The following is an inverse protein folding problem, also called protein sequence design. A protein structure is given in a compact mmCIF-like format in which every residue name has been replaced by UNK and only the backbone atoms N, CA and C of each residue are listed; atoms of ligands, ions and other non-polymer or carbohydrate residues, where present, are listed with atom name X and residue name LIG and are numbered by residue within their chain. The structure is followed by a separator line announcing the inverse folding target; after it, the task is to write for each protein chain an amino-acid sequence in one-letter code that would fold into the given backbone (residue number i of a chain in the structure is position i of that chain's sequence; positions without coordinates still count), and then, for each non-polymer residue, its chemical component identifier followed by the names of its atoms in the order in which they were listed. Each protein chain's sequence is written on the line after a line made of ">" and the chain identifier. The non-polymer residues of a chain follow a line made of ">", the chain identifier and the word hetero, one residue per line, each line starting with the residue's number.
data_IF_877235046729
#
_entry.id   IF_877235046729
#
_cell.length_a   1.000
_cell.length_b   1.000
_cell.length_c   1.000
_cell.angle_alpha   90.00
_cell.angle_beta   90.00
_cell.angle_gamma   90.00
#
_symmetry.space_group_name_H-M   'P 1'
#
loop_
_entity.id
_entity.type
_entity.pdbx_description
1 polymer ?
#
# COMPACT_ATOMS: atom_id res chain seq x y z
N UNK A 1 -22.41 36.65 -21.48
CA UNK A 1 -21.31 37.29 -20.02
C UNK A 1 -20.18 36.10 -20.62
N UNK A 2 -18.83 36.77 -20.89
CA UNK A 2 -17.70 36.02 -20.64
C UNK A 2 -17.48 35.50 -19.48
N UNK A 3 -17.37 34.42 -19.63
CA UNK A 3 -16.30 33.72 -18.47
C UNK A 3 -15.39 34.32 -17.79
N UNK A 4 -14.57 34.38 -16.59
CA UNK A 4 -13.80 35.69 -16.71
C UNK A 4 -12.52 35.17 -16.81
N UNK A 5 -11.47 35.11 -17.19
CA UNK A 5 -10.02 34.49 -17.60
C UNK A 5 -9.32 34.58 -16.61
N UNK A 6 -8.45 32.78 -16.26
CA UNK A 6 -7.70 32.76 -15.71
C UNK A 6 -6.64 33.81 -15.09
N UNK A 7 -6.98 34.48 -13.92
CA UNK A 7 -5.76 35.42 -13.10
C UNK A 7 -3.97 34.74 -13.12
N UNK A 8 -3.45 35.84 -12.90
CA UNK A 8 -1.84 35.17 -13.14
C UNK A 8 -1.93 34.10 -12.15
N UNK A 9 -1.22 33.11 -12.96
CA UNK A 9 -0.77 31.53 -12.42
C UNK A 9 0.08 32.13 -11.34
N UNK A 10 -0.49 31.94 -10.36
CA UNK A 10 0.29 31.45 -9.21
C UNK A 10 1.79 30.87 -8.80
N UNK A 11 2.49 31.61 -8.60
CA UNK A 11 3.89 30.83 -8.68
C UNK A 11 3.99 29.66 -7.58
N UNK A 12 4.90 29.05 -7.99
CA UNK A 12 4.90 28.01 -7.01
C UNK A 12 6.28 27.09 -6.68
N UNK A 13 7.27 26.50 -5.86
CA UNK A 13 8.47 25.96 -6.03
C UNK A 13 8.21 24.29 -5.72
N UNK A 14 8.38 23.43 -6.52
CA UNK A 14 8.08 22.27 -6.69
C UNK A 14 9.83 21.59 -6.92
N UNK A 15 10.02 20.68 -5.58
CA UNK A 15 11.49 20.23 -5.75
C UNK A 15 11.25 18.69 -5.28
N UNK A 16 12.36 17.71 -6.11
CA UNK A 16 12.17 16.43 -6.03
C UNK A 16 13.14 16.13 -5.16
N UNK A 17 13.09 14.92 -4.10
CA UNK A 17 14.01 14.55 -3.29
C UNK A 17 15.12 13.21 -3.10
N UNK A 18 15.30 12.96 -3.95
CA UNK A 18 16.67 11.58 -4.67
C UNK A 18 16.08 11.02 -5.22
N UNK A 19 16.00 11.97 -6.44
CA UNK A 19 15.53 11.38 -8.04
C UNK A 19 15.93 10.62 -8.90
N UNK A 20 17.35 10.45 -8.42
CA UNK A 20 18.13 9.35 -9.03
C UNK A 20 17.51 7.90 -8.64
N UNK A 21 17.55 8.13 -7.64
CA UNK A 21 16.70 6.78 -6.43
C UNK A 21 16.03 6.16 -7.18
N UNK A 22 14.57 7.31 -7.03
CA UNK A 22 13.46 6.96 -7.12
C UNK A 22 13.02 6.74 -8.75
N UNK A 23 13.73 7.57 -9.56
CA UNK A 23 14.28 7.25 -11.02
C UNK A 23 14.61 5.43 -11.28
N UNK A 24 14.95 5.42 -10.14
CA UNK A 24 16.03 3.95 -10.67
C UNK A 24 14.26 2.77 -10.09
N UNK A 25 14.16 2.78 -9.00
CA UNK A 25 12.63 2.46 -8.62
C UNK A 25 11.73 2.48 -9.72
N UNK A 26 10.93 3.40 -10.20
CA UNK A 26 10.47 3.29 -11.02
C UNK A 26 10.36 2.64 -12.40
N UNK A 27 11.89 2.29 -12.79
CA UNK A 27 12.22 1.42 -13.75
C UNK A 27 12.73 0.02 -13.56
N UNK A 28 12.66 -0.13 -12.01
CA UNK A 28 12.97 -1.57 -11.59
C UNK A 28 11.35 -1.92 -11.45
N UNK A 29 10.52 -1.05 -11.30
CA UNK A 29 8.85 -1.40 -11.50
C UNK A 29 8.28 -2.05 -12.74
N UNK A 30 9.60 -1.28 -14.19
CA UNK A 30 8.63 -1.42 -15.54
C UNK A 30 8.10 -0.24 -15.57
N UNK A 31 7.89 1.25 -14.80
CA UNK A 31 7.08 2.49 -14.91
C UNK A 31 8.10 3.20 -15.48
N UNK A 32 7.70 3.41 -17.20
CA UNK A 32 8.21 4.24 -17.55
C UNK A 32 8.17 5.84 -17.33
N UNK A 33 9.09 6.69 -17.53
CA UNK A 33 8.85 8.18 -16.64
C UNK A 33 7.62 8.85 -17.28
N UNK A 34 7.62 8.61 -18.94
CA UNK A 34 6.36 9.56 -19.22
C UNK A 34 5.28 9.05 -19.18
N UNK A 35 5.02 7.54 -18.76
CA UNK A 35 3.51 6.90 -18.25
C UNK A 35 3.17 7.83 -16.72
N UNK A 36 4.47 7.75 -15.99
CA UNK A 36 4.60 8.00 -14.36
C UNK A 36 4.21 9.75 -14.52
N UNK A 37 4.70 10.42 -15.53
CA UNK A 37 4.54 11.82 -15.29
C UNK A 37 3.15 12.29 -16.06
N UNK A 38 2.58 11.40 -16.92
CA UNK A 38 1.11 11.52 -18.15
C UNK A 38 0.02 11.17 -16.85
N UNK A 39 0.35 10.45 -15.76
CA UNK A 39 -0.36 9.47 -14.80
C UNK A 39 -0.50 10.59 -13.47
N UNK A 40 0.43 11.44 -13.31
CA UNK A 40 0.33 12.74 -12.53
C UNK A 40 0.50 13.89 -13.38
N UNK A 41 0.51 14.23 -14.44
CA UNK A 41 0.41 15.12 -14.95
C UNK A 41 -1.08 16.07 -15.54
N UNK A 42 -1.38 16.97 -15.86
CA UNK A 42 -2.34 17.20 -16.50
C UNK A 42 -3.61 16.26 -16.96
N UNK A 43 -4.53 15.91 -16.21
CA UNK A 43 -6.08 15.20 -16.57
C UNK A 43 -7.02 14.92 -15.87
N UNK A 44 -7.09 14.22 -15.18
CA UNK A 44 -8.38 15.10 -14.35
C UNK A 44 -8.33 15.08 -12.85
N UNK A 45 -9.32 15.67 -12.37
CA UNK A 45 -8.89 15.59 -10.90
C UNK A 45 -8.21 14.42 -9.70
N UNK A 46 -7.47 14.97 -9.24
CA UNK A 46 -7.22 13.63 -7.88
C UNK A 46 -7.88 13.84 -7.11
N UNK A 47 -8.45 12.23 -6.66
CA UNK A 47 -9.39 11.84 -5.76
C UNK A 47 -8.69 12.04 -4.27
N UNK A 48 -9.47 13.02 -3.35
CA UNK A 48 -8.96 13.38 -1.63
C UNK A 48 -9.55 12.80 -1.22
N UNK A 49 -8.62 11.90 0.12
CA UNK A 49 -9.29 11.24 1.10
C UNK A 49 -9.42 11.54 2.14
N UNK A 50 -10.71 12.09 2.51
CA UNK A 50 -10.94 12.71 4.15
C UNK A 50 -10.44 11.20 5.36
N UNK A 51 -9.02 11.38 5.82
CA UNK A 51 -8.57 11.02 6.93
C UNK A 51 -9.24 10.98 8.23
N UNK A 52 -9.88 9.82 8.82
CA UNK A 52 -10.05 9.49 10.43
C UNK A 52 -8.50 9.40 10.92
N UNK A 53 -7.86 9.73 10.39
CA UNK A 53 -6.48 9.25 10.66
C UNK A 53 -6.08 10.50 11.95
N UNK A 54 -5.25 10.25 13.16
CA UNK A 54 -4.81 11.53 14.09
C UNK A 54 -3.68 12.31 13.27
N UNK A 55 -3.20 11.79 12.33
CA UNK A 55 -2.09 12.67 11.44
C UNK A 55 -2.46 13.81 11.15
N UNK A 56 -3.48 13.92 10.77
CA UNK A 56 -3.61 15.68 9.93
C UNK A 56 -3.45 14.98 8.33
N UNK A 57 -2.63 14.14 7.91
CA UNK A 57 -2.45 13.89 6.69
C UNK A 57 -3.24 14.30 5.75
N UNK A 58 -2.84 14.62 5.06
CA UNK A 58 -3.36 14.56 2.96
C UNK A 58 -2.90 13.65 2.31
N UNK A 59 -4.35 12.74 1.75
CA UNK A 59 -4.36 11.83 0.77
C UNK A 59 -4.96 12.10 -0.15
N UNK A 60 -4.53 11.58 -1.59
CA UNK A 60 -4.84 11.75 -2.63
C UNK A 60 -4.51 10.65 -3.79
N UNK A 61 -5.25 10.77 -4.55
CA UNK A 61 -5.16 9.20 -5.54
C UNK A 61 -5.08 10.31 -6.88
N UNK A 62 -4.61 9.31 -7.74
CA UNK A 62 -4.42 10.20 -9.16
C UNK A 62 -5.57 10.09 -10.30
N UNK A 63 -6.06 10.82 -10.97
CA UNK A 63 -6.94 10.22 -11.86
C UNK A 63 -7.52 8.97 -12.42
N UNK A 64 -5.86 8.32 -12.55
CA UNK A 64 -6.50 6.59 -12.98
C UNK A 64 -6.46 5.94 -11.79
N UNK A 65 -6.02 6.46 -10.34
CA UNK A 65 -6.28 5.38 -9.65
C UNK A 65 -4.84 4.49 -9.57
N UNK A 66 -3.91 4.61 -10.17
CA UNK A 66 -2.70 3.91 -10.23
C UNK A 66 -2.01 4.81 -8.62
N UNK A 67 -1.36 5.77 -8.81
CA UNK A 67 -0.65 6.49 -7.91
C UNK A 67 -0.85 7.01 -6.39
N UNK A 68 -0.87 7.23 -5.42
CA UNK A 68 -1.34 7.30 -4.06
C UNK A 68 -0.46 8.54 -3.72
N UNK A 69 -0.51 9.56 -3.19
CA UNK A 69 0.17 10.96 -2.74
C UNK A 69 -0.56 10.98 -1.22
N UNK A 70 0.97 10.89 -0.41
CA UNK A 70 0.48 11.23 1.18
C UNK A 70 1.44 12.38 1.16
N UNK A 71 0.76 13.14 1.98
CA UNK A 71 1.17 14.58 2.54
C UNK A 71 2.21 13.87 3.59
N UNK A 72 3.62 14.19 4.04
CA UNK A 72 4.21 13.55 5.22
C UNK A 72 5.13 14.90 6.14
N UNK A 73 4.50 14.79 7.57
CA UNK A 73 6.27 15.72 7.47
C UNK A 73 7.47 15.78 7.63
N UNK A 74 7.92 16.83 7.67
CA UNK A 74 9.74 16.87 7.03
C UNK A 74 10.45 16.13 7.99
N UNK A 75 10.46 15.84 9.54
CA UNK A 75 11.05 14.67 9.92
C UNK A 75 10.84 13.31 9.45
N UNK A 76 9.56 12.75 9.44
CA UNK A 76 9.57 11.60 8.83
C UNK A 76 10.20 11.30 6.98
N UNK A 77 9.96 12.63 6.45
CA UNK A 77 10.81 12.44 5.05
C UNK A 77 11.98 12.53 5.33
N UNK A 78 12.98 13.29 6.21
CA UNK A 78 14.38 12.99 6.38
C UNK A 78 14.26 11.05 7.00
N UNK A 79 13.66 11.00 7.93
CA UNK A 79 13.91 9.33 8.15
C UNK A 79 13.32 8.57 6.97
N UNK A 80 12.69 8.66 5.97
CA UNK A 80 12.61 7.77 4.82
C UNK A 80 13.62 7.85 3.98
N UNK A 81 14.03 8.95 3.53
CA UNK A 81 15.37 9.45 2.69
C UNK A 81 16.25 8.74 3.75
N UNK A 82 16.66 8.81 5.03
CA UNK A 82 17.77 8.03 5.31
C UNK A 82 17.57 6.50 5.39
N UNK A 83 16.73 5.72 5.19
CA UNK A 83 16.02 4.33 5.45
C UNK A 83 16.54 3.91 3.59
N UNK A 84 16.17 5.32 2.61
CA UNK A 84 16.22 4.93 1.35
C UNK A 84 16.82 3.51 1.25
N UNK A 85 18.59 4.07 1.37
CA UNK A 85 19.24 2.98 0.57
C UNK A 85 19.08 1.58 1.19
N UNK A 86 18.76 1.03 2.08
CA UNK A 86 18.17 0.04 2.92
C UNK A 86 17.14 -0.30 2.56
N UNK A 87 15.99 0.22 2.13
CA UNK A 87 14.61 0.17 1.28
C UNK A 87 15.30 -0.16 0.23
N UNK A 88 15.97 0.56 -1.07
CA UNK A 88 16.42 -0.48 -2.34
C UNK A 88 16.95 -1.42 -1.96
N UNK A 89 17.64 -2.10 -1.32
CA UNK A 89 18.41 -3.05 -1.27
C UNK A 89 17.20 -4.23 -0.88
N UNK A 90 16.77 -4.17 0.15
CA UNK A 90 15.86 -4.91 0.32
C UNK A 90 14.51 -5.62 -0.86
N UNK A 91 13.96 -4.42 -1.47
CA UNK A 91 13.22 -4.46 -2.90
C UNK A 91 14.24 -5.33 -3.48
N UNK A 92 15.42 -4.98 -3.98
CA UNK A 92 16.20 -6.06 -4.97
C UNK A 92 16.59 -7.35 -4.66
N UNK A 93 16.87 -7.45 -2.96
CA UNK A 93 16.99 -9.05 -2.75
C UNK A 93 15.44 -10.08 -2.14
N UNK A 94 13.89 -9.02 -2.72
CA UNK A 94 13.08 -9.50 -1.86
C UNK A 94 12.07 -9.16 -2.49
N UNK A 95 12.00 -9.27 -4.18
CA UNK A 95 11.54 -8.66 -5.38
C UNK A 95 10.08 -8.85 -5.24
N UNK A 96 9.20 -9.90 -4.62
CA UNK A 96 8.00 -9.83 -4.15
C UNK A 96 7.59 -9.06 -2.74
N UNK A 97 8.73 -8.62 -1.69
CA UNK A 97 8.24 -7.66 -1.07
C UNK A 97 7.37 -7.02 -0.67
N UNK A 98 6.10 -6.73 -0.05
CA UNK A 98 5.04 -6.15 0.28
C UNK A 98 4.78 -5.16 0.81
N UNK A 99 5.87 -4.51 0.61
CA UNK A 99 6.37 -3.19 1.34
C UNK A 99 6.03 -2.24 0.01
N UNK A 100 5.17 -0.86 0.54
CA UNK A 100 4.69 -0.43 -0.51
C UNK A 100 5.94 0.40 -1.59
N UNK A 101 5.16 0.36 -2.73
CA UNK A 101 6.31 0.90 -3.91
C UNK A 101 6.40 2.36 -3.57
N UNK A 102 7.52 2.82 -3.38
CA UNK A 102 7.99 4.31 -3.46
C UNK A 102 8.47 4.92 -4.51
N UNK A 103 7.80 5.95 -4.86
CA UNK A 103 8.08 6.13 -6.71
C UNK A 103 8.59 7.37 -6.70
N UNK A 104 8.25 8.47 -5.64
CA UNK A 104 8.67 9.74 -5.51
C UNK A 104 8.58 10.60 -3.92
N UNK A 105 9.60 11.74 -3.88
CA UNK A 105 9.07 12.01 -2.82
C UNK A 105 9.73 13.50 -2.97
N UNK A 106 8.61 14.45 -2.71
CA UNK A 106 8.39 16.14 -3.31
C UNK A 106 8.27 16.64 -2.23
N UNK A 107 8.73 18.05 -2.46
CA UNK A 107 8.29 19.21 -1.84
C UNK A 107 7.64 20.25 -2.47
N UNK A 108 6.42 20.94 -1.97
CA UNK A 108 6.08 21.93 -2.71
C UNK A 108 5.65 23.03 -1.73
N UNK A 109 5.86 24.16 -2.40
CA UNK A 109 5.60 25.58 -1.86
C UNK A 109 4.66 26.15 -2.77
N UNK A 110 3.49 26.68 -2.29
CA UNK A 110 2.56 27.37 -3.19
C UNK A 110 2.59 29.35 -3.11
N UNK A 111 2.97 30.12 -3.30
CA UNK A 111 3.00 31.69 -2.86
C UNK A 111 3.33 32.04 -1.61
N UNK A 112 4.84 31.78 -1.38
CA UNK A 112 5.53 31.71 0.04
C UNK A 112 5.32 31.20 1.12
N UNK A 113 3.75 30.38 0.75
CA UNK A 113 3.40 29.51 1.80
C UNK A 113 4.25 28.30 2.46
N UNK A 114 3.58 27.70 3.27
CA UNK A 114 4.25 26.46 4.10
C UNK A 114 4.67 25.14 3.09
N UNK A 115 5.87 25.14 3.46
CA UNK A 115 6.35 23.92 2.46
C UNK A 115 6.26 22.79 3.22
N UNK A 116 5.31 21.74 1.98
CA UNK A 116 4.76 20.61 2.36
C UNK A 116 5.47 19.28 1.88
N UNK A 117 5.98 18.75 2.20
CA UNK A 117 6.28 17.26 1.74
C UNK A 117 5.42 16.38 1.42
N UNK A 118 5.58 15.37 0.51
CA UNK A 118 4.90 14.16 0.02
C UNK A 118 5.62 13.53 -0.43
N UNK A 119 4.75 12.10 -0.23
CA UNK A 119 5.51 10.91 -1.29
C UNK A 119 4.79 10.58 -2.07
N UNK A 120 5.33 10.06 -3.39
CA UNK A 120 3.86 9.23 -4.18
C UNK A 120 4.14 8.04 -4.22
N UNK A 121 3.27 7.20 -4.55
CA UNK A 121 3.94 5.64 -4.00
C UNK A 121 2.58 4.68 -4.73
N UNK A 122 3.00 3.61 -5.54
CA UNK A 122 1.89 2.77 -6.03
C UNK A 122 0.96 2.53 -5.31
N UNK A 123 -0.52 2.77 -6.01
CA UNK A 123 -1.35 2.08 -4.94
C UNK A 123 -1.74 0.89 -4.75
N UNK A 124 -1.97 0.34 -3.33
CA UNK A 124 -2.39 -0.77 -3.07
C UNK A 124 -3.71 -1.62 -3.98
N UNK A 125 -4.67 -0.67 -4.03
CA UNK A 125 -5.78 -0.80 -4.30
C UNK A 125 -6.15 -0.90 -5.90
N UNK A 126 -5.63 -0.95 -6.50
CA UNK A 126 -5.33 -0.95 -8.09
C UNK A 126 -5.28 -2.08 -8.90
N UNK A 127 -6.10 -2.73 -9.99
CA UNK A 127 -7.22 -1.88 -10.20
C UNK A 127 -8.63 -1.65 -9.50
N UNK A 128 -9.19 -0.72 -8.86
CA UNK A 128 -9.81 -0.06 -7.58
C UNK A 128 -11.41 -0.86 -8.04
N UNK A 129 -11.71 -0.99 -9.09
CA UNK A 129 -13.06 -1.05 -9.62
C UNK A 129 -14.32 -1.88 -9.35
N UNK A 130 -13.35 -3.38 -9.06
CA UNK A 130 -14.13 -4.77 -8.51
C UNK A 130 -13.77 -5.08 -7.17
N UNK A 131 -13.21 -4.39 -6.56
CA UNK A 131 -12.64 -3.97 -4.65
C UNK A 131 -14.27 -4.01 -3.86
N UNK A 132 -14.55 -4.93 -3.57
CA UNK A 132 -15.56 -5.15 -2.33
C UNK A 132 -15.47 -4.59 -1.22
N UNK A 133 -14.01 -4.67 -0.58
CA UNK A 133 -13.75 -4.59 0.70
C UNK A 133 -12.54 -4.04 0.83
N UNK A 134 -11.85 -3.20 1.61
CA UNK A 134 -10.56 -2.89 2.00
C UNK A 134 -10.56 -2.52 2.88
N UNK A 135 -9.53 -2.55 3.66
CA UNK A 135 -9.26 -3.22 4.94
C UNK A 135 -7.18 -2.18 5.51
N UNK A 136 -7.20 -1.89 6.45
CA UNK A 136 -5.92 -0.75 7.01
C UNK A 136 -6.23 -1.94 8.49
N UNK A 137 -4.84 -2.97 8.51
CA UNK A 137 -4.47 -3.48 9.77
C UNK A 137 -3.94 -3.38 10.60
N UNK A 138 -3.41 -3.57 11.94
CA UNK A 138 -2.48 -3.17 12.46
C UNK A 138 -1.94 -4.25 13.39
N UNK A 139 -3.08 -5.69 13.97
CA UNK A 139 -2.90 -6.51 14.83
C UNK A 139 -3.85 -5.99 16.30
N UNK A 140 -4.16 -4.96 16.34
CA UNK A 140 -4.56 -4.21 17.24
C UNK A 140 -6.12 -3.60 17.60
N UNK A 141 -6.80 -3.16 18.84
CA UNK A 141 -7.98 -3.25 19.13
C UNK A 141 -8.07 -1.50 19.38
N UNK A 142 -7.45 -1.20 19.76
CA UNK A 142 -7.17 0.67 20.43
C UNK A 142 -7.24 1.45 19.03
N UNK A 143 -9.05 2.16 19.04
CA UNK A 143 -8.85 2.98 17.89
C UNK A 143 -8.90 1.99 16.18
N UNK A 144 -9.57 0.90 16.39
CA UNK A 144 -9.14 -0.08 15.04
C UNK A 144 -10.94 -0.59 14.69
N UNK A 145 -11.51 0.60 14.87
CA UNK A 145 -13.36 0.20 14.45
C UNK A 145 -13.46 1.75 13.65
N UNK A 146 -14.39 1.24 12.30
CA UNK A 146 -15.09 2.37 11.50
C UNK A 146 -16.52 2.11 11.30
N UNK A 147 -17.31 3.23 11.80
CA UNK A 147 -18.85 3.05 11.46
C UNK A 147 -18.94 2.83 9.83
N UNK A 148 -19.40 1.35 9.47
CA UNK A 148 -20.41 1.41 7.98
C UNK A 148 -21.33 2.56 7.44
N UNK A 149 -20.78 2.67 6.26
CA UNK A 149 -21.45 3.77 5.98
C UNK A 149 -22.94 3.23 5.34
N UNK A 150 -23.99 3.83 5.28
CA UNK A 150 -25.09 3.49 4.88
C UNK A 150 -25.53 2.73 3.65
N UNK A 151 -26.06 1.77 3.43
CA UNK A 151 -26.10 1.37 2.59
C UNK A 151 -26.92 2.27 1.21
N UNK A 152 -25.71 1.84 0.49
CA UNK A 152 -25.86 2.78 -1.05
C UNK A 152 -25.56 4.18 -1.01
N UNK A 153 -24.28 4.12 -0.07
CA UNK A 153 -23.58 5.34 0.42
C UNK A 153 -22.66 5.28 -0.81
N UNK A 154 -21.58 6.34 -1.88
CA UNK A 154 -21.05 6.40 -2.52
C UNK A 154 -19.29 6.46 -1.68
N UNK A 155 -19.14 6.48 -0.48
CA UNK A 155 -18.16 6.09 0.15
C UNK A 155 -17.28 5.64 0.20
N UNK A 156 -16.42 5.58 -0.32
CA UNK A 156 -15.36 4.23 -0.65
C UNK A 156 -14.39 4.62 1.37
N UNK A 157 -14.92 3.57 1.63
CA UNK A 157 -14.02 3.13 2.78
C UNK A 157 -13.31 2.45 3.05
N UNK A 158 -12.11 2.23 3.84
CA UNK A 158 -11.06 1.94 4.68
C UNK A 158 -11.60 0.80 5.96
N UNK A 159 -11.97 -0.06 5.88
CA UNK A 159 -12.88 -0.60 7.47
C UNK A 159 -10.81 -0.94 8.19
N UNK A 160 -11.01 -1.42 9.64
CA UNK A 160 -10.03 -1.94 10.31
C UNK A 160 -10.21 -3.05 11.23
N UNK A 161 -9.17 -3.19 12.00
CA UNK A 161 -9.14 -5.03 12.64
C UNK A 161 -10.02 -5.43 13.23
N UNK A 162 -11.28 -4.55 14.16
CA UNK A 162 -12.46 -4.99 14.71
C UNK A 162 -13.48 -5.39 13.44
N UNK A 163 -13.08 -4.66 12.30
CA UNK A 163 -14.60 -4.51 11.29
C UNK A 163 -14.28 -5.61 10.89
N UNK A 164 -12.68 -6.61 10.44
CA UNK A 164 -12.61 -8.08 9.94
C UNK A 164 -13.04 -8.91 10.75
N UNK A 165 -13.10 -8.87 12.07
CA UNK A 165 -13.96 -10.13 13.15
C UNK A 165 -15.00 -11.11 12.13
N UNK A 166 -14.74 -12.52 12.30
CA UNK A 166 -15.18 -13.49 11.52
C UNK A 166 -14.79 -13.79 10.59
N UNK A 167 -14.01 -12.92 9.74
CA UNK A 167 -13.43 -13.35 8.09
C UNK A 167 -12.44 -14.04 8.02
N UNK A 168 -11.89 -14.56 7.06
CA UNK A 168 -10.74 -15.47 7.03
C UNK A 168 -10.46 -14.97 5.61
N UNK A 169 -8.98 -15.00 5.23
CA UNK A 169 -8.19 -14.70 3.87
C UNK A 169 -8.00 -16.52 3.21
N UNK A 170 -8.48 -16.42 2.39
CA UNK A 170 -8.36 -18.16 2.06
C UNK A 170 -7.64 -17.92 0.67
N UNK A 171 -5.90 -18.09 0.83
CA UNK A 171 -4.82 -18.03 0.03
C UNK A 171 -4.58 -20.20 -0.09
N UNK A 172 -5.07 -20.75 0.44
CA UNK A 172 -4.59 -22.38 0.16
C UNK A 172 -2.95 -21.95 -0.04
N UNK A 173 -2.43 -22.76 -1.03
CA UNK A 173 -1.15 -23.53 -1.23
C UNK A 173 -0.11 -21.51 -1.12
N UNK A 174 -0.53 -20.94 -1.14
CA UNK A 174 -0.03 -19.29 -1.42
C UNK A 174 0.33 -18.91 0.32
N UNK A 175 -0.36 -19.27 1.37
CA UNK A 175 -0.45 -19.10 2.49
C UNK A 175 1.01 -19.20 3.24
N UNK A 176 1.70 -20.39 2.39
CA UNK A 176 2.99 -19.80 3.23
C UNK A 176 4.07 -19.24 2.90
N UNK A 177 4.10 -18.93 1.40
CA UNK A 177 5.04 -17.74 0.94
C UNK A 177 4.57 -16.39 1.80
N UNK A 178 3.10 -15.82 1.61
CA UNK A 178 2.60 -14.89 2.44
C UNK A 178 3.25 -15.02 3.89
N UNK A 179 2.97 -15.85 4.68
CA UNK A 179 3.45 -15.43 5.97
C UNK A 179 4.98 -15.69 5.87
N UNK A 180 5.88 -16.25 5.10
CA UNK A 180 7.04 -15.94 5.22
C UNK A 180 7.54 -13.87 4.67
N UNK A 181 6.64 -14.12 3.43
CA UNK A 181 7.36 -12.84 2.97
C UNK A 181 6.34 -11.77 3.70
N UNK A 182 5.65 -11.86 4.98
CA UNK A 182 5.23 -10.79 6.15
C UNK A 182 6.28 -10.61 6.84
N UNK A 183 6.72 -12.03 7.35
CA UNK A 183 8.08 -12.03 8.40
C UNK A 183 9.24 -11.39 7.79
N UNK A 184 9.56 -11.12 6.46
CA UNK A 184 11.16 -11.20 5.73
C UNK A 184 10.57 -9.31 5.92
N UNK A 185 9.98 -9.14 5.32
CA UNK A 185 9.10 -7.59 5.51
C UNK A 185 9.07 -6.71 6.85
N UNK A 186 8.04 -7.53 7.79
CA UNK A 186 8.33 -6.75 9.04
C UNK A 186 9.67 -6.63 9.60
N UNK A 187 10.36 -7.90 9.60
CA UNK A 187 12.29 -8.06 9.83
C UNK A 187 12.91 -6.96 9.55
N UNK A 188 12.77 -6.49 7.94
CA UNK A 188 13.39 -4.71 7.83
C UNK A 188 12.57 -3.93 8.34
N UNK A 189 11.54 -3.72 8.87
CA UNK A 189 10.62 -2.94 9.35
C UNK A 189 11.51 -2.31 11.03
N UNK A 190 11.51 -3.54 11.44
CA UNK A 190 12.06 -4.30 13.05
C UNK A 190 13.45 -3.33 12.93
N UNK A 191 14.37 -3.65 11.92
CA UNK A 191 15.71 -3.35 11.87
C UNK A 191 15.96 -1.62 11.49
N UNK A 192 14.85 -1.24 11.45
CA UNK A 192 14.62 0.67 10.82
C UNK A 192 14.13 0.85 12.01
N UNK A 193 13.46 0.32 13.05
CA UNK A 193 12.93 0.86 14.04
C UNK A 193 11.74 1.74 13.67
N UNK A 194 11.04 1.24 12.26
CA UNK A 194 9.79 1.37 11.79
C UNK A 194 8.57 0.98 12.67
N UNK A 195 7.50 1.67 12.78
CA UNK A 195 6.59 1.24 13.60
C UNK A 195 4.99 1.84 12.97
N UNK A 196 4.10 1.60 13.51
CA UNK A 196 2.66 2.51 12.60
C UNK A 196 2.32 1.87 11.58
N UNK A 197 3.14 1.07 11.21
CA UNK A 197 2.50 0.70 9.46
C UNK A 197 1.84 -0.45 9.30
N UNK A 198 0.57 -0.16 8.33
CA UNK A 198 -0.39 -0.97 8.12
C UNK A 198 0.01 -2.38 7.14
N UNK A 199 -1.24 -3.02 7.51
CA UNK A 199 -1.53 -3.87 6.30
C UNK A 199 -2.08 -3.55 5.50
N UNK A 200 -1.76 -2.98 4.49
CA UNK A 200 -2.91 -2.79 3.65
C UNK A 200 -3.90 -4.25 3.33
N UNK A 201 -5.20 -4.52 2.84
CA UNK A 201 -5.57 -5.53 2.36
C UNK A 201 -6.95 -5.12 1.77
N UNK A 202 -7.22 -5.65 0.41
CA UNK A 202 -8.93 -5.54 -0.35
C UNK A 202 -9.17 -7.00 -1.03
N UNK A 203 -10.55 -7.06 -0.88
CA UNK A 203 -11.47 -8.46 -1.40
C UNK A 203 -11.96 -7.81 -2.76
N UNK A 204 -11.97 -8.66 -3.76
CA UNK A 204 -12.91 -8.57 -4.73
C UNK A 204 -13.07 -10.29 -5.81
N UNK A 205 -14.41 -10.27 -5.27
CA UNK A 205 -14.83 -11.70 -6.32
C UNK A 205 -14.60 -11.39 -7.71
N UNK A 206 -14.00 -13.27 -7.77
CA UNK A 206 -13.68 -13.81 -8.88
C UNK A 206 -15.07 -14.25 -9.50
N UNK A 207 -15.36 -13.61 -10.79
CA UNK A 207 -16.29 -14.01 -12.06
C UNK A 207 -16.01 -15.18 -12.09
N UNK A 208 -17.30 -16.05 -12.84
CA UNK A 208 -17.17 -17.15 -13.27
C UNK A 208 -16.18 -18.09 -14.16
N UNK A 209 -15.28 -17.61 -14.84
CA UNK A 209 -14.48 -17.63 -15.74
C UNK A 209 -13.17 -17.04 -15.38
N UNK A 210 -12.95 -16.70 -13.98
CA UNK A 210 -11.62 -16.50 -13.44
C UNK A 210 -11.71 -17.35 -12.01
N UNK A 211 -12.70 -18.62 -11.96
CA UNK A 211 -12.75 -19.45 -10.95
C UNK A 211 -11.82 -20.79 -11.55
N UNK A 212 -11.13 -21.85 -10.95
CA UNK A 212 -11.30 -23.13 -11.08
C UNK A 212 -9.51 -23.17 -11.28
N UNK A 213 -9.09 -24.21 -11.39
CA UNK A 213 -7.32 -25.06 -11.29
C UNK A 213 -6.51 -24.14 -12.81
N UNK A 214 -7.74 -23.73 -13.97
CA UNK A 214 -6.84 -23.65 -14.99
C UNK A 214 -7.13 -21.88 -15.69
N UNK A 215 -7.67 -21.16 -14.50
CA UNK A 215 -8.39 -19.83 -14.88
C UNK A 215 -7.04 -18.71 -14.55
N UNK A 216 -5.87 -19.43 -14.11
CA UNK A 216 -4.69 -18.63 -13.69
C UNK A 216 -4.54 -17.96 -14.93
N UNK A 217 -4.16 -16.88 -15.15
CA UNK A 217 -4.47 -15.90 -16.68
C UNK A 217 -3.68 -16.52 -17.79
N UNK A 218 -3.02 -17.86 -17.89
CA UNK A 218 -2.44 -18.68 -18.62
C UNK A 218 -3.42 -19.23 -19.90
N UNK A 219 -4.79 -19.49 -19.42
CA UNK A 219 -5.43 -19.21 -20.28
C UNK A 219 -6.45 -18.28 -21.02
N UNK A 220 -6.30 -17.00 -20.23
CA UNK A 220 -6.43 -16.05 -21.03
C UNK A 220 -5.52 -15.12 -22.28
N UNK A 221 -4.05 -15.50 -21.88
CA UNK A 221 -2.70 -15.31 -22.61
C UNK A 221 -3.06 -16.54 -24.09
N UNK A 222 -3.36 -17.32 -23.50
CA UNK A 222 -3.32 -19.19 -24.58
C UNK A 222 -3.96 -18.80 -25.61
N UNK A 223 -5.24 -18.31 -25.34
CA UNK A 223 -6.77 -17.54 -26.46
C UNK A 223 -6.25 -16.68 -26.98
N UNK A 224 -5.45 -15.56 -26.29
CA UNK A 224 -4.73 -14.33 -27.35
C UNK A 224 -3.95 -15.33 -28.27
N UNK A 225 -2.77 -16.50 -28.13
CA UNK A 225 -1.65 -16.37 -28.69
C UNK A 225 -2.37 -18.00 -28.91
N UNK A 226 -2.50 -18.96 -29.90
CA UNK A 226 -2.52 -20.23 -30.25
C UNK A 226 -1.23 -20.39 -30.82
N UNK A 227 -0.32 -21.12 -30.08
CA UNK A 227 0.85 -21.72 -30.44
C UNK A 227 1.22 -22.44 -29.39
N UNK A 228 1.49 -23.84 -28.98
CA UNK A 228 2.10 -24.74 -28.59
C UNK A 228 2.13 -24.95 -26.82
N UNK A 229 2.32 -26.30 -26.43
CA UNK A 229 1.99 -27.03 -25.64
C UNK A 229 3.54 -27.20 -24.34
N UNK A 230 3.78 -27.33 -23.29
CA UNK A 230 4.32 -28.35 -22.66
C UNK A 230 4.07 -28.34 -20.84
N UNK A 231 4.45 -29.78 -20.72
CA UNK A 231 3.72 -29.45 -18.85
C UNK A 231 4.77 -29.97 -17.74
N UNK A 232 5.59 -29.04 -17.19
CA UNK A 232 6.49 -29.10 -16.24
C UNK A 232 6.50 -28.17 -15.25
N UNK A 233 5.39 -27.76 -14.92
CA UNK A 233 5.25 -26.06 -13.62
C UNK A 233 4.81 -26.23 -12.78
N UNK A 234 4.46 -27.51 -12.01
CA UNK A 234 4.16 -28.12 -10.41
C UNK A 234 4.89 -27.15 -9.79
N UNK A 235 5.71 -26.62 -10.21
CA UNK A 235 6.84 -25.85 -8.81
C UNK A 235 6.96 -24.31 -9.09
N UNK A 236 6.25 -23.59 -10.40
CA UNK A 236 6.18 -22.55 -10.96
C UNK A 236 5.06 -21.68 -10.43
N UNK A 237 4.27 -22.24 -9.62
CA UNK A 237 3.42 -21.42 -8.83
C UNK A 237 2.77 -19.87 -8.62
N UNK A 238 4.20 -19.40 -8.00
CA UNK A 238 4.32 -17.99 -7.53
C UNK A 238 4.68 -16.73 -8.98
N UNK A 239 4.42 -17.35 -10.22
CA UNK A 239 4.88 -16.45 -11.34
C UNK A 239 3.64 -15.47 -11.41
N UNK A 240 4.03 -14.47 -11.10
CA UNK A 240 3.39 -13.06 -12.47
C UNK A 240 2.09 -13.01 -12.59
N UNK A 241 1.20 -12.36 -11.83
CA UNK A 241 -0.12 -12.11 -12.48
C UNK A 241 -0.76 -11.34 -12.92
N UNK A 242 0.07 -10.79 -14.02
CA UNK A 242 -0.11 -10.05 -15.19
C UNK A 242 1.33 -10.31 -16.42
N UNK A 243 1.28 -10.58 -17.50
CA UNK A 243 2.20 -10.94 -18.13
C UNK A 243 3.13 -9.68 -18.67
N UNK A 244 2.91 -8.43 -18.84
CA UNK A 244 3.62 -7.24 -19.09
C UNK A 244 4.11 -6.45 -18.05
N UNK A 245 3.84 -6.28 -17.28
CA UNK A 245 3.97 -5.43 -15.80
C UNK A 245 5.24 -6.02 -14.86
N UNK A 246 6.64 -5.34 -15.02
CA UNK A 246 7.42 -6.14 -14.52
C UNK A 246 7.46 -6.36 -12.63
N UNK A 247 6.28 -5.54 -12.39
CA UNK A 247 5.99 -5.69 -11.07
C UNK A 247 4.35 -5.45 -10.60
N UNK A 248 3.48 -6.07 -11.21
CA UNK A 248 2.05 -5.95 -10.51
C UNK A 248 2.20 -6.16 -8.91
N UNK A 249 1.42 -5.49 -8.22
CA UNK A 249 1.09 -5.19 -6.89
C UNK A 249 0.71 -6.83 -6.09
N UNK A 250 1.04 -7.15 -5.14
CA UNK A 250 0.79 -7.85 -4.17
C UNK A 250 -0.24 -8.53 -4.71
N UNK A 251 -0.83 -9.03 -5.38
CA UNK A 251 -2.39 -10.13 -5.50
C UNK A 251 -1.82 -11.44 -5.46
N UNK A 252 -2.84 -11.76 -4.68
CA UNK A 252 -2.81 -13.19 -4.25
C UNK A 252 -4.66 -13.56 -4.40
N UNK A 253 -4.41 -14.65 -5.25
CA UNK A 253 -5.52 -15.19 -5.90
C UNK A 253 -5.96 -16.57 -4.84
N UNK A 254 -6.97 -16.60 -4.32
CA UNK A 254 -8.07 -17.36 -3.61
C UNK A 254 -9.06 -18.03 -4.51
N UNK A 255 -9.87 -19.28 -3.84
CA UNK A 255 -10.88 -19.96 -4.73
C UNK A 255 -12.08 -19.55 -5.13
N UNK A 256 -12.38 -18.34 -4.58
CA UNK A 256 -13.53 -17.39 -4.61
C UNK A 256 -13.29 -15.73 -4.95
N UNK A 257 -12.19 -15.23 -4.28
CA UNK A 257 -11.28 -13.96 -4.19
C UNK A 257 -10.39 -13.71 -4.63
N UNK A 258 -10.28 -12.40 -5.33
CA UNK A 258 -8.77 -11.96 -5.39
C UNK A 258 -8.15 -10.71 -4.00
N UNK A 259 -7.23 -11.43 -3.58
CA UNK A 259 -6.59 -10.19 -2.51
C UNK A 259 -5.54 -9.35 -2.77
N UNK A 260 -5.93 -8.06 -2.68
CA UNK A 260 -4.85 -6.81 -3.06
C UNK A 260 -4.41 -6.63 -1.50
N UNK A 261 -2.72 -6.52 -1.65
CA UNK A 261 -2.30 -7.00 -0.23
C UNK A 261 -1.00 -5.70 -0.22
N UNK A 262 -0.59 -5.09 0.83
CA UNK A 262 0.68 -4.20 0.45
C UNK A 262 0.94 -3.22 1.88
N UNK A 263 1.96 -3.38 2.53
CA UNK A 263 2.21 -2.79 3.80
C UNK A 263 2.46 -1.69 3.28
N UNK A 264 1.74 -0.35 4.27
CA UNK A 264 2.30 1.13 4.08
C UNK A 264 2.53 1.95 5.14
N UNK A 265 2.84 3.08 5.36
CA UNK A 265 3.11 3.72 6.55
C UNK A 265 5.36 3.32 6.70
N UNK A 266 5.68 3.67 5.82
CA UNK A 266 7.11 3.10 6.58
C UNK A 266 8.15 4.62 6.67
N UNK A 267 7.31 5.74 7.09
CA UNK A 267 7.95 6.55 7.16
C UNK A 267 7.99 6.83 8.96
N UNK A 268 7.42 6.52 9.92
CA UNK A 268 7.20 6.53 11.34
C UNK A 268 8.17 5.61 11.58
N UNK A 269 9.28 6.43 12.80
CA UNK A 269 10.18 5.50 13.36
C UNK A 269 9.80 5.80 15.40
N UNK A 270 10.19 4.33 15.72
CA UNK A 270 10.22 4.30 17.24
C UNK A 270 10.80 5.15 17.87
N UNK A 271 10.90 6.53 18.48
CA UNK A 271 11.61 7.43 19.21
C UNK A 271 11.15 7.66 20.57
N UNK A 272 11.28 8.77 21.17
CA UNK A 272 10.95 9.16 22.99
C UNK A 272 9.94 9.20 22.34
N UNK A 273 8.84 10.02 21.53
CA UNK A 273 7.98 10.82 21.55
C UNK A 273 6.71 9.12 21.60
N UNK A 274 7.43 8.61 21.26
CA UNK A 274 6.59 6.86 20.84
C UNK A 274 6.64 6.34 21.96
N UNK A 275 7.92 6.42 22.67
CA UNK A 275 7.89 5.64 24.17
C UNK A 275 6.72 6.28 25.30
N UNK A 276 6.69 7.54 25.34
CA UNK A 276 5.60 8.07 26.27
C UNK A 276 4.66 8.24 25.20
N UNK A 277 4.33 7.88 24.33
CA UNK A 277 2.45 7.83 23.56
C UNK A 277 2.72 6.08 24.08
N UNK A 278 3.40 5.16 24.31
CA UNK A 278 3.02 3.85 24.52
C UNK A 278 2.71 3.89 26.28
N UNK A 279 3.81 4.60 26.44
CA UNK A 279 3.55 4.91 28.64
C UNK A 279 2.40 5.44 28.89
N UNK A 280 1.41 6.77 28.67
CA UNK A 280 0.72 6.91 28.13
C UNK A 280 -1.12 6.50 27.67
N UNK A 281 -1.04 5.19 26.93
CA UNK A 281 -1.64 4.43 26.21
C UNK A 281 -1.73 3.44 27.22
N UNK A 282 -0.64 2.94 27.76
CA UNK A 282 -0.55 1.52 28.71
C UNK A 282 -1.44 2.14 30.24
N UNK A 283 -1.34 3.09 30.46
CA UNK A 283 -2.37 3.66 31.57
C UNK A 283 -3.63 4.10 31.09
N UNK A 284 -3.59 4.55 30.46
CA UNK A 284 -5.21 4.95 29.27
C UNK A 284 -5.89 3.63 29.66
N UNK A 285 -5.60 2.53 28.61
CA UNK A 285 -6.42 1.46 28.62
C UNK A 285 -5.44 -0.01 28.33
N UNK A 286 -5.96 -0.30 29.94
CA UNK A 286 -4.82 -1.27 30.57
C UNK A 286 -6.31 -2.65 29.83
N UNK A 287 -5.04 -3.29 30.07
CA UNK A 287 -5.36 -4.97 29.09
C UNK A 287 -5.68 -4.59 27.85
N UNK A 288 -5.94 -3.82 26.95
CA UNK A 288 -6.10 -3.54 25.54
C UNK A 288 -4.79 -3.83 24.76
N UNK A 289 -4.58 -3.92 23.37
CA UNK A 289 -3.82 -3.50 22.29
C UNK A 289 -3.97 -2.80 21.56
N UNK A 290 -2.43 -2.25 21.67
CA UNK A 290 -2.51 -0.86 20.69
C UNK A 290 -1.31 -0.85 19.87
N UNK A 291 -0.98 0.04 18.80
CA UNK A 291 -0.14 0.23 17.74
C UNK A 291 1.14 0.58 18.68
N UNK A 292 1.35 1.53 19.39
CA UNK A 292 2.46 2.10 20.10
C UNK A 292 3.46 0.93 20.64
N UNK A 293 3.88 0.16 20.49
CA UNK A 293 4.83 -1.09 21.61
C UNK A 293 6.19 -0.88 20.76
N UNK A 294 6.46 -1.93 21.06
CA UNK A 294 8.43 -1.55 21.00
C UNK A 294 8.10 -2.48 19.36
N UNK A 295 9.21 -2.19 18.26
CA UNK A 295 8.68 -2.75 16.89
C UNK A 295 9.27 -4.37 16.78
N UNK A 296 9.69 -4.95 17.78
CA UNK A 296 10.08 -6.09 17.75
C UNK A 296 8.64 -7.02 17.95
N UNK A 297 7.73 -6.52 19.15
CA UNK A 297 6.51 -6.86 19.52
C UNK A 297 5.49 -6.50 18.38
N UNK A 298 5.83 -5.40 18.01
CA UNK A 298 4.78 -4.96 16.42
C UNK A 298 4.97 -5.64 15.69
N UNK A 299 6.01 -5.98 14.98
CA UNK A 299 6.15 -7.23 14.08
C UNK A 299 5.68 -8.56 14.35
N UNK A 300 6.12 -9.22 15.66
CA UNK A 300 5.39 -10.55 16.12
C UNK A 300 4.20 -10.41 15.79
N UNK A 301 3.19 -9.10 16.72
CA UNK A 301 1.69 -8.87 16.74
C UNK A 301 1.00 -8.71 15.45
N UNK A 302 1.63 -8.64 14.28
CA UNK A 302 0.97 -8.27 12.95
C UNK A 302 1.63 -9.60 12.35
N UNK A 303 2.64 -10.07 12.53
CA UNK A 303 2.66 -11.40 11.81
C UNK A 303 1.63 -12.75 12.64
N UNK A 304 1.57 -12.69 13.65
CA UNK A 304 0.31 -13.54 14.42
C UNK A 304 -0.72 -13.61 13.84
N UNK A 305 -1.21 -12.22 14.04
CA UNK A 305 -2.77 -11.88 13.14
C UNK A 305 -2.57 -12.48 11.81
N UNK A 306 -1.66 -11.76 10.93
CA UNK A 306 -1.94 -12.24 9.63
C UNK A 306 -2.33 -14.34 9.58
N UNK A 307 -1.17 -14.74 10.14
CA UNK A 307 -1.38 -16.10 10.38
C UNK A 307 -2.44 -16.59 11.26
N UNK A 308 -3.16 -15.79 12.35
CA UNK A 308 -4.22 -16.22 12.39
C UNK A 308 -5.88 -16.11 11.73
N UNK A 309 -5.63 -15.17 10.75
CA UNK A 309 -6.41 -14.62 9.93
C UNK A 309 -6.63 -15.20 8.03
N UNK A 310 -5.06 -16.11 8.06
CA UNK A 310 -5.27 -16.59 6.80
C UNK A 310 -5.41 -18.24 6.75
N UNK A 311 -5.92 -18.53 5.45
CA UNK A 311 -5.94 -20.40 5.56
C UNK A 311 -5.23 -20.88 4.08
#
# INVERSE_FOLDING_TARGET
>A
MAAPSPGPREGFELGTLAGPAFAWLRRSLGLAEEDYQAALGPGGPYLQFLSTSKSKASFFLSHDQRFFLKTQGRREVQVLLAHLPRYVQHLQRHPHSLLARLLGVHSLRVNRGKKTYFIVMQSVFYPAGRISERYDIKGCEVSRWVDPAPEGSPLVLVLKDLNFQGKTINLGPQRSWFLRQMELDTTFLRELNVLDYSLLMAFQYLHEDERGPGSSLIFRTARSVQGAQSPEESAAQNRRLLPDAPNALHILDGPEQRYFLGVVDLATVYGLRKRLEHLWKTLRYPGRTFSTVSPARYARRLCQWVEAHTE
#
